data_IF_407724885065
#
_entry.id   IF_407724885065
#
_cell.length_a   1.000
_cell.length_b   1.000
_cell.length_c   1.000
_cell.angle_alpha   90.00
_cell.angle_beta   90.00
_cell.angle_gamma   90.00
#
_symmetry.space_group_name_H-M   'P 1'
#
loop_
_entity.id
_entity.type
_entity.pdbx_description
1 polymer ?
#
# COMPACT_ATOMS: atom_id res chain seq x y z
N UNK A 1 42.36 17.79 -26.89
CA UNK A 1 41.39 17.72 -25.85
C UNK A 1 42.20 17.03 -24.91
N UNK A 2 42.73 17.56 -23.43
CA UNK A 2 43.47 17.24 -22.79
C UNK A 2 42.58 15.81 -21.78
N UNK A 3 43.43 14.65 -21.79
CA UNK A 3 42.75 13.30 -21.43
C UNK A 3 42.45 13.72 -20.13
N UNK A 4 42.23 14.57 -19.59
CA UNK A 4 41.41 15.66 -17.61
C UNK A 4 40.33 15.70 -18.03
N UNK A 5 39.94 16.64 -19.05
CA UNK A 5 38.57 17.03 -19.07
C UNK A 5 37.95 16.06 -19.67
N UNK A 6 38.34 15.17 -20.54
CA UNK A 6 37.35 13.79 -20.96
C UNK A 6 36.93 12.92 -20.06
N UNK A 7 37.96 12.53 -19.28
CA UNK A 7 37.25 12.16 -17.92
C UNK A 7 36.43 13.07 -17.08
N UNK A 8 36.93 13.97 -16.52
CA UNK A 8 35.74 15.11 -15.98
C UNK A 8 34.30 15.21 -16.56
N UNK A 9 34.26 14.83 -17.71
CA UNK A 9 32.72 14.55 -18.79
C UNK A 9 32.43 13.69 -18.45
N UNK A 10 33.09 12.05 -18.48
CA UNK A 10 32.58 10.47 -18.54
C UNK A 10 32.09 10.69 -17.33
N UNK A 11 32.97 11.46 -16.13
CA UNK A 11 32.44 11.05 -14.59
C UNK A 11 31.11 11.97 -14.68
N UNK A 12 30.87 12.63 -14.87
CA UNK A 12 29.50 13.57 -14.92
C UNK A 12 28.26 13.24 -15.75
N UNK A 13 28.42 12.79 -16.83
CA UNK A 13 27.35 11.84 -17.21
C UNK A 13 27.17 10.45 -17.08
N UNK A 14 28.39 9.61 -16.20
CA UNK A 14 27.57 8.61 -15.34
C UNK A 14 27.05 9.15 -13.97
N UNK A 15 27.34 10.19 -13.50
CA UNK A 15 26.34 10.56 -12.43
C UNK A 15 25.22 10.83 -12.46
N UNK A 16 25.17 11.10 -13.83
CA UNK A 16 23.93 12.33 -14.43
C UNK A 16 22.97 10.82 -14.91
N UNK A 17 23.24 9.72 -15.11
CA UNK A 17 22.95 8.18 -15.82
C UNK A 17 22.32 7.65 -14.33
N UNK A 18 23.10 7.62 -13.52
CA UNK A 18 22.75 6.64 -12.29
C UNK A 18 21.21 8.01 -11.29
N UNK A 19 22.06 9.13 -11.67
CA UNK A 19 20.54 10.26 -10.77
C UNK A 19 19.21 9.66 -11.83
N UNK A 20 19.48 9.91 -13.28
CA UNK A 20 18.04 9.80 -14.13
C UNK A 20 17.50 8.35 -14.14
N UNK A 21 18.28 7.04 -13.26
CA UNK A 21 17.59 5.92 -12.97
C UNK A 21 17.27 5.47 -11.58
N UNK A 22 17.29 6.72 -11.03
CA UNK A 22 16.96 6.25 -9.26
C UNK A 22 15.48 7.34 -9.52
N UNK A 23 15.32 8.60 -9.99
CA UNK A 23 13.88 8.77 -10.10
C UNK A 23 12.99 7.49 -11.11
N UNK A 24 13.16 7.45 -11.60
CA UNK A 24 12.42 6.07 -12.46
C UNK A 24 11.18 5.53 -11.55
N UNK A 25 11.83 5.09 -10.51
CA UNK A 25 11.19 3.84 -9.73
C UNK A 25 10.29 4.43 -8.42
N UNK A 26 9.75 5.62 -8.69
CA UNK A 26 9.08 6.48 -7.63
C UNK A 26 7.24 6.80 -8.00
N UNK A 27 7.07 6.53 -9.14
CA UNK A 27 5.66 6.92 -9.72
C UNK A 27 4.96 5.70 -9.48
N UNK A 28 3.60 6.77 -9.12
CA UNK A 28 2.46 6.11 -8.74
C UNK A 28 1.57 5.57 -10.43
N UNK A 29 0.86 4.89 -10.30
CA UNK A 29 0.77 3.73 -11.40
C UNK A 29 -0.20 4.41 -12.13
N UNK A 30 -0.24 4.65 -13.80
CA UNK A 30 -1.01 5.74 -14.60
C UNK A 30 -2.53 5.40 -14.45
N UNK A 31 -3.17 4.70 -14.00
CA UNK A 31 -4.08 3.90 -14.09
C UNK A 31 -4.67 3.22 -12.56
N UNK A 32 -4.92 4.04 -11.18
CA UNK A 32 -5.38 3.21 -10.22
C UNK A 32 -6.48 3.11 -10.14
N UNK A 33 -7.32 2.88 -11.29
CA UNK A 33 -8.64 3.08 -11.35
C UNK A 33 -9.17 1.24 -11.71
N UNK A 34 -7.69 0.94 -12.50
CA UNK A 34 -8.03 -0.45 -13.26
C UNK A 34 -6.96 -1.26 -12.49
N UNK A 35 -7.30 -2.49 -11.64
CA UNK A 35 -6.26 -3.36 -11.35
C UNK A 35 -5.16 -4.27 -12.31
N UNK A 36 -6.15 -4.38 -13.54
CA UNK A 36 -5.21 -5.04 -14.88
C UNK A 36 -4.01 -4.16 -15.15
N UNK A 37 -4.44 -2.57 -15.27
CA UNK A 37 -3.71 -1.45 -15.28
C UNK A 37 -2.28 -1.53 -14.31
N UNK A 38 -2.54 -1.58 -13.51
CA UNK A 38 -1.79 -1.41 -12.21
C UNK A 38 -0.92 -2.53 -12.46
N UNK A 39 -1.43 -3.67 -12.35
CA UNK A 39 -0.77 -4.92 -12.73
C UNK A 39 0.48 -5.56 -13.92
N UNK A 40 -0.15 -4.61 -15.18
CA UNK A 40 0.57 -4.72 -16.07
C UNK A 40 2.15 -3.80 -16.62
N UNK A 41 1.46 -2.83 -15.84
CA UNK A 41 2.52 -1.78 -15.48
C UNK A 41 3.83 -2.17 -14.24
N UNK A 42 3.25 -2.78 -13.45
CA UNK A 42 3.96 -2.89 -11.83
C UNK A 42 3.83 -4.30 -11.96
N UNK A 43 4.02 -5.06 -12.42
CA UNK A 43 4.57 -6.88 -12.42
C UNK A 43 4.71 -7.08 -11.20
N UNK A 44 5.82 -6.78 -10.64
CA UNK A 44 6.67 -7.24 -9.58
C UNK A 44 5.36 -6.90 -8.10
N UNK A 45 4.95 -6.50 -8.40
CA UNK A 45 3.76 -5.63 -7.19
C UNK A 45 2.35 -6.80 -7.18
N UNK A 46 2.12 -7.13 -8.55
CA UNK A 46 1.00 -8.58 -8.51
C UNK A 46 1.59 -9.64 -7.89
N UNK A 47 2.98 -10.25 -8.17
CA UNK A 47 3.69 -11.31 -7.27
C UNK A 47 3.83 -10.63 -5.55
N UNK A 48 3.85 -9.59 -5.32
CA UNK A 48 3.67 -9.69 -4.18
C UNK A 48 2.72 -9.63 -3.40
N UNK A 49 1.64 -8.53 -3.74
CA UNK A 49 0.50 -9.13 -3.42
C UNK A 49 -0.38 -10.19 -3.49
N UNK A 50 -0.04 -11.44 -4.79
CA UNK A 50 -0.55 -12.67 -4.66
C UNK A 50 0.36 -13.31 -3.39
N UNK A 51 1.55 -12.97 -3.37
CA UNK A 51 1.55 -13.74 -2.06
C UNK A 51 1.57 -13.62 -0.84
N UNK A 52 1.14 -12.61 -0.61
CA UNK A 52 0.61 -12.18 0.84
C UNK A 52 -0.46 -12.38 0.66
N UNK A 53 -1.29 -12.57 -0.36
CA UNK A 53 -2.77 -12.84 -0.28
C UNK A 53 -3.03 -14.31 -0.08
N UNK A 54 -1.76 -15.45 -0.60
CA UNK A 54 -2.06 -16.75 -0.06
C UNK A 54 -1.39 -16.91 1.38
N UNK A 55 -0.41 -16.36 1.25
CA UNK A 55 0.27 -16.25 3.20
C UNK A 55 -1.34 -16.24 3.99
N UNK A 56 -2.09 -15.56 3.93
CA UNK A 56 -2.59 -14.62 4.77
C UNK A 56 -4.67 -15.00 4.87
N UNK A 57 -4.44 -15.44 3.63
CA UNK A 57 -5.98 -16.03 2.84
C UNK A 57 -6.90 -14.44 2.54
N UNK A 58 -6.26 -13.84 2.27
CA UNK A 58 -6.96 -12.36 2.61
C UNK A 58 -7.16 -11.97 0.60
N UNK A 59 -8.61 -11.88 0.19
CA UNK A 59 -8.43 -11.60 -1.25
C UNK A 59 -7.47 -10.06 -1.81
N UNK A 60 -6.62 -10.47 -3.32
CA UNK A 60 -5.74 -9.29 -3.66
C UNK A 60 -6.76 -8.38 -3.76
N UNK A 61 -8.02 -8.39 -4.32
CA UNK A 61 -8.72 -6.98 -4.50
C UNK A 61 -9.16 -6.08 -3.35
N UNK A 62 -9.28 -6.91 -2.41
CA UNK A 62 -9.45 -6.38 -0.94
C UNK A 62 -8.19 -5.54 -0.42
N UNK A 63 -6.80 -5.95 -0.30
CA UNK A 63 -5.76 -5.53 0.01
C UNK A 63 -5.39 -4.26 -0.91
N UNK A 64 -5.58 -4.24 -2.49
CA UNK A 64 -5.35 -3.51 -3.18
C UNK A 64 -6.27 -2.18 -3.01
N UNK A 65 -7.40 -2.44 -2.62
CA UNK A 65 -8.34 -1.31 -2.07
C UNK A 65 -8.15 -0.45 -1.05
N UNK A 66 -7.16 -0.68 -0.22
CA UNK A 66 -6.39 -0.89 0.42
C UNK A 66 -5.94 0.30 0.77
N UNK A 67 -4.72 -0.42 -0.19
CA UNK A 67 -3.50 0.60 -0.49
C UNK A 67 -4.05 1.71 -1.15
N UNK A 68 -5.18 1.46 -2.41
CA UNK A 68 -5.63 3.24 -3.12
C UNK A 68 -6.26 4.08 -2.08
N UNK A 69 -6.94 3.34 -0.98
CA UNK A 69 -7.94 4.40 0.03
C UNK A 69 -6.76 5.14 1.22
N UNK A 70 -5.57 4.16 1.36
CA UNK A 70 -4.48 4.51 2.55
C UNK A 70 -3.49 5.79 1.83
N UNK A 71 -3.39 5.45 0.44
CA UNK A 71 -1.94 6.31 0.09
C UNK A 71 -2.42 6.79 -1.26
N UNK A 72 -3.49 6.21 -2.32
CA UNK A 72 -3.35 6.52 -3.81
C UNK A 72 -2.00 6.13 -4.34
N UNK A 73 -1.25 4.42 -4.26
CA UNK A 73 -0.71 4.43 -4.21
C UNK A 73 0.78 4.86 -4.24
N UNK A 74 0.88 6.02 -3.29
CA UNK A 74 2.11 7.09 -2.97
C UNK A 74 2.95 6.19 -2.04
N UNK A 75 4.15 6.20 -2.57
CA UNK A 75 5.14 5.20 -1.75
C UNK A 75 5.85 6.20 -0.48
N UNK A 76 5.21 7.18 -0.61
CA UNK A 76 6.07 7.93 0.56
C UNK A 76 4.74 9.14 1.56
N UNK A 77 3.21 8.01 1.04
CA UNK A 77 2.20 9.03 1.98
C UNK A 77 2.54 9.21 3.18
N UNK A 78 1.81 10.50 3.01
CA UNK A 78 1.97 11.18 5.14
C UNK A 78 0.61 12.00 5.09
N UNK A 79 0.53 11.86 6.54
CA UNK A 79 -1.04 12.59 6.49
C UNK A 79 -0.84 14.32 6.60
N UNK A 80 -1.29 15.08 6.25
CA UNK A 80 -1.22 16.31 5.95
C UNK A 80 -0.49 16.94 7.42
N UNK A 81 0.27 18.16 7.55
CA UNK A 81 0.35 18.52 8.28
C UNK A 81 -0.60 19.67 9.14
N UNK A 82 -0.76 19.54 10.18
CA UNK A 82 -1.54 20.90 10.89
C UNK A 82 -1.26 22.13 10.96
N UNK A 83 -2.34 22.65 11.04
CA UNK A 83 -1.43 23.82 10.52
C UNK A 83 -2.18 25.17 11.39
N UNK A 84 -0.46 25.50 12.81
CA UNK A 84 -0.68 26.78 13.59
C UNK A 84 -1.43 28.21 13.01
N UNK A 85 -1.92 28.63 13.42
CA UNK A 85 -2.65 29.56 12.96
C UNK A 85 -3.14 30.10 11.84
N UNK A 86 -3.79 28.55 11.31
CA UNK A 86 -4.14 28.25 9.61
C UNK A 86 -2.90 28.82 8.90
N UNK A 87 -1.79 29.09 9.10
CA UNK A 87 -0.74 29.28 8.13
C UNK A 87 0.23 28.43 7.95
N UNK A 88 0.59 28.04 9.42
CA UNK A 88 2.38 28.19 9.34
C UNK A 88 1.85 26.17 9.81
N UNK A 89 3.12 25.25 8.83
CA UNK A 89 2.63 23.90 8.91
C UNK A 89 3.16 23.22 10.17
N UNK A 90 2.37 22.89 10.71
CA UNK A 90 2.77 22.40 12.39
C UNK A 90 2.98 20.79 12.66
N UNK A 91 2.47 20.04 13.44
CA UNK A 91 2.76 18.70 13.93
C UNK A 91 1.95 18.00 12.77
N UNK A 92 2.61 16.65 12.44
CA UNK A 92 1.50 15.35 11.91
C UNK A 92 0.39 14.83 13.18
N UNK A 93 -0.87 14.62 12.59
CA UNK A 93 -1.67 13.81 13.25
C UNK A 93 -1.39 12.98 13.47
N UNK A 94 -0.57 11.91 12.51
CA UNK A 94 -0.48 10.77 13.15
C UNK A 94 0.87 10.25 12.05
N UNK A 95 1.40 9.38 13.14
CA UNK A 95 2.63 8.62 12.40
C UNK A 95 2.90 7.77 11.18
N UNK A 96 1.67 7.43 10.41
CA UNK A 96 1.02 7.27 9.45
C UNK A 96 2.10 7.30 8.30
N UNK A 97 2.78 6.58 7.66
CA UNK A 97 3.79 6.40 6.35
C UNK A 97 3.38 5.62 5.38
N UNK A 98 3.46 6.03 4.22
CA UNK A 98 3.83 4.92 2.92
C UNK A 98 2.66 4.15 2.27
N UNK A 99 2.43 2.92 1.97
CA UNK A 99 1.41 2.72 0.97
C UNK A 99 0.42 1.93 1.98
N UNK A 100 0.67 1.50 3.08
CA UNK A 100 -0.43 0.88 3.83
C UNK A 100 -0.71 1.86 5.00
N UNK A 101 -0.01 3.02 5.16
CA UNK A 101 -0.78 4.53 6.29
C UNK A 101 -0.41 3.77 7.76
N UNK A 102 0.32 2.71 7.63
CA UNK A 102 0.38 2.02 9.13
C UNK A 102 1.06 2.67 10.03
N UNK A 103 0.40 3.36 11.25
CA UNK A 103 1.26 4.17 12.23
C UNK A 103 2.05 3.40 12.86
N UNK A 104 3.49 4.09 13.79
CA UNK A 104 4.41 3.46 13.60
C UNK A 104 4.27 2.30 15.35
N UNK A 105 3.52 2.34 16.05
CA UNK A 105 3.18 1.02 17.12
C UNK A 105 2.53 0.07 16.26
N UNK A 106 1.94 -0.05 15.53
CA UNK A 106 1.30 -0.56 15.06
C UNK A 106 2.05 -2.00 13.79
N UNK A 107 3.12 -0.93 13.36
CA UNK A 107 3.81 -1.59 12.74
C UNK A 107 5.00 -2.22 13.23
N UNK A 108 5.59 -1.82 14.60
CA UNK A 108 6.10 -2.07 15.10
C UNK A 108 5.66 -4.06 15.71
N UNK A 109 4.11 -4.16 16.12
CA UNK A 109 3.86 -5.20 16.18
C UNK A 109 3.92 -6.25 15.34
N UNK A 110 3.38 -5.74 14.11
CA UNK A 110 3.66 -6.62 12.95
C UNK A 110 4.85 -6.85 12.64
N UNK A 111 5.95 -6.19 12.88
CA UNK A 111 7.30 -6.71 12.37
C UNK A 111 7.56 -7.66 13.83
N UNK A 112 7.30 -7.52 15.12
CA UNK A 112 7.76 -8.56 16.17
C UNK A 112 6.58 -9.76 15.86
N UNK A 113 5.67 -9.82 15.49
CA UNK A 113 5.03 -10.78 15.41
C UNK A 113 4.96 -11.55 14.26
N UNK A 114 5.32 -10.96 13.21
CA UNK A 114 5.69 -11.71 11.96
C UNK A 114 7.73 -11.84 11.51
N UNK A 115 8.80 -12.06 12.83
CA UNK A 115 9.25 -11.59 12.67
C UNK A 115 10.54 -11.14 11.62
N UNK A 116 9.93 -9.77 11.30
CA UNK A 116 10.09 -8.93 10.00
C UNK A 116 10.92 -7.63 10.50
N UNK A 117 11.95 -7.47 10.95
CA UNK A 117 12.47 -6.13 11.58
C UNK A 117 13.24 -5.43 10.66
N UNK A 118 13.28 -6.24 9.21
CA UNK A 118 13.99 -4.87 8.38
C UNK A 118 12.38 -4.96 7.22
N UNK A 119 11.63 -5.08 7.56
CA UNK A 119 10.40 -4.47 7.28
C UNK A 119 10.11 -2.68 7.06
N UNK A 120 9.99 -2.32 5.69
CA UNK A 120 9.87 -0.52 5.47
C UNK A 120 8.51 -0.39 5.33
N UNK A 121 7.85 0.12 5.67
CA UNK A 121 6.64 1.00 5.64
C UNK A 121 6.28 1.69 4.26
N UNK A 122 7.82 1.82 3.15
CA UNK A 122 7.70 2.20 2.39
C UNK A 122 8.05 1.59 1.39
N UNK A 123 8.18 0.26 2.12
CA UNK A 123 8.55 -0.67 0.57
C UNK A 123 7.19 -1.56 0.43
N UNK A 124 6.91 -1.38 -1.20
CA UNK A 124 5.35 -2.11 -1.53
C UNK A 124 5.17 -3.63 -0.64
N UNK A 125 6.24 -4.48 -1.28
CA UNK A 125 5.92 -6.08 -0.57
C UNK A 125 5.70 -5.91 0.91
N UNK A 126 6.44 -5.28 1.71
CA UNK A 126 5.98 -5.43 3.09
C UNK A 126 4.52 -4.47 3.31
N UNK A 127 4.21 -3.70 2.99
CA UNK A 127 3.08 -2.59 2.91
C UNK A 127 1.62 -4.12 3.03
N UNK A 128 1.72 -4.37 1.52
CA UNK A 128 0.75 -5.50 1.04
C UNK A 128 0.41 -6.73 2.51
N UNK A 129 1.79 -7.34 2.79
CA UNK A 129 2.24 -8.30 3.82
C UNK A 129 1.47 -7.57 5.24
N UNK A 130 1.93 -6.19 5.49
CA UNK A 130 1.10 -5.63 6.70
C UNK A 130 -0.70 -5.89 6.72
N UNK A 131 -1.12 -5.18 5.67
CA UNK A 131 -2.33 -4.84 5.19
C UNK A 131 -3.18 -6.65 5.70
N UNK A 132 -2.58 -7.26 4.74
CA UNK A 132 -2.78 -8.86 4.90
C UNK A 132 -2.89 -9.49 6.21
N UNK A 133 -2.02 -9.06 7.31
CA UNK A 133 -1.50 -9.01 8.48
C UNK A 133 -2.53 -8.88 9.11
N UNK A 134 -2.97 -7.45 9.08
CA UNK A 134 -3.83 -7.19 10.00
C UNK A 134 -5.21 -7.20 9.81
N UNK A 135 -5.59 -7.59 8.58
CA UNK A 135 -7.05 -7.98 7.96
C UNK A 135 -7.24 -9.70 8.60
N UNK A 136 -6.05 -10.50 8.67
CA UNK A 136 -6.34 -12.01 9.23
C UNK A 136 -6.05 -11.72 10.85
N UNK A 137 -5.09 -10.36 11.21
CA UNK A 137 -5.56 -10.34 12.81
C UNK A 137 -6.87 -9.65 13.13
N UNK A 138 -7.41 -9.06 12.33
CA UNK A 138 -8.85 -8.43 12.54
C UNK A 138 -9.98 -9.76 12.83
N UNK A 139 -9.60 -10.66 11.51
CA UNK A 139 -11.09 -11.84 11.35
C UNK A 139 -10.37 -12.50 12.82
N UNK A 140 -9.58 -12.20 13.03
CA UNK A 140 -9.07 -13.46 14.67
C UNK A 140 -9.88 -12.79 15.80
N UNK A 141 -9.69 -11.47 15.73
CA UNK A 141 -10.18 -10.93 17.29
C UNK A 141 -11.69 -10.09 17.31
N UNK A 142 -11.76 -9.85 16.18
CA UNK A 142 -13.25 -9.19 15.93
C UNK A 142 -14.25 -10.11 15.05
N UNK A 143 -13.95 -11.11 14.78
CA UNK A 143 -14.31 -12.27 14.27
C UNK A 143 -15.50 -12.17 12.31
N UNK A 144 -14.54 -11.10 11.96
CA UNK A 144 -14.80 -10.27 10.67
C UNK A 144 -13.99 -10.94 9.83
N UNK A 145 -15.11 -11.82 8.52
CA UNK A 145 -14.95 -12.24 7.38
C UNK A 145 -13.59 -11.64 6.72
N UNK A 146 -12.73 -12.12 6.11
CA UNK A 146 -11.66 -12.01 5.30
C UNK A 146 -12.05 -11.38 3.73
N UNK A 147 -12.94 -11.53 3.49
CA UNK A 147 -13.72 -10.93 2.38
C UNK A 147 -14.76 -9.96 2.79
N UNK A 148 -14.82 -9.76 4.11
CA UNK A 148 -15.80 -8.19 3.96
C UNK A 148 -15.12 -6.93 4.40
N UNK A 149 -14.46 -6.31 2.94
CA UNK A 149 -13.95 -5.43 2.51
C UNK A 149 -14.67 -4.32 3.38
N UNK A 150 -15.56 -3.77 3.83
CA UNK A 150 -16.11 -2.96 4.45
C UNK A 150 -16.15 -2.94 5.69
N UNK A 151 -16.37 -4.20 6.81
CA UNK A 151 -15.79 -4.40 8.16
C UNK A 151 -14.72 -4.31 8.66
N UNK A 152 -13.93 -5.05 7.63
CA UNK A 152 -12.32 -4.95 7.76
C UNK A 152 -12.25 -3.37 7.74
N UNK A 153 -12.33 -2.84 6.63
CA UNK A 153 -11.49 -1.26 7.09
C UNK A 153 -11.90 -0.64 7.67
N UNK A 154 -13.15 -0.44 8.54
CA UNK A 154 -14.06 -0.44 9.70
C UNK A 154 -12.62 -0.61 10.61
N UNK A 155 -11.96 -1.64 10.75
CA UNK A 155 -11.34 -1.78 11.95
C UNK A 155 -9.50 -1.73 11.90
N UNK A 156 -10.02 -1.07 10.44
CA UNK A 156 -8.17 -0.59 9.74
C UNK A 156 -8.21 0.63 10.31
N UNK A 157 -9.34 1.33 10.09
CA UNK A 157 -9.55 3.02 10.15
C UNK A 157 -9.65 3.39 11.71
N UNK A 158 -10.02 2.69 12.28
CA UNK A 158 -10.58 2.84 13.93
C UNK A 158 -9.80 2.33 14.72
N UNK A 159 -9.28 1.16 14.37
CA UNK A 159 -8.37 0.00 15.52
C UNK A 159 -9.16 -0.67 15.89
N UNK A 160 -8.92 -2.33 16.49
CA UNK A 160 -9.87 -3.24 16.57
C UNK A 160 -10.54 -2.82 17.95
N UNK A 161 -9.80 -2.21 18.85
CA UNK A 161 -10.87 -2.04 20.29
C UNK A 161 -11.88 -0.82 20.03
N UNK A 162 -11.65 0.03 19.01
CA UNK A 162 -12.54 1.38 19.07
C UNK A 162 -13.91 0.69 17.78
N UNK A 163 -13.35 -0.53 16.98
CA UNK A 163 -14.52 -0.97 16.12
C UNK A 163 -15.26 -2.25 17.24
N UNK A 164 -14.82 -2.58 18.13
CA UNK A 164 -15.24 -3.50 19.31
C UNK A 164 -16.15 -2.70 20.04
N UNK A 165 -15.74 -1.87 20.45
CA UNK A 165 -17.00 -0.41 20.75
C UNK A 165 -17.88 -0.07 19.80
N UNK A 166 -17.53 -0.38 19.19
CA UNK A 166 -19.18 0.15 17.93
C UNK A 166 -18.98 1.55 17.95
N UNK A 167 -17.92 2.38 17.96
CA UNK A 167 -17.74 4.13 17.70
C UNK A 167 -17.86 3.96 16.12
N UNK A 168 -17.69 3.10 15.28
CA UNK A 168 -17.97 3.74 13.94
C UNK A 168 -19.48 3.97 13.77
N UNK A 169 -20.40 3.50 14.63
CA UNK A 169 -21.81 3.99 14.66
C UNK A 169 -22.30 5.17 14.38
N UNK A 170 -21.28 6.20 14.88
CA UNK A 170 -20.96 7.53 15.12
C UNK A 170 -20.10 8.57 14.04
N UNK A 171 -19.26 7.43 13.56
CA UNK A 171 -18.19 8.35 12.43
C UNK A 171 -18.60 8.02 11.23
N UNK A 172 -19.51 8.77 11.13
CA UNK A 172 -19.61 9.22 9.62
C UNK A 172 -18.76 9.36 8.64
N UNK A 173 -17.41 9.33 8.94
CA UNK A 173 -16.30 9.60 7.81
C UNK A 173 -15.67 8.15 7.77
N UNK A 174 -15.30 7.20 8.94
CA UNK A 174 -15.51 6.05 9.14
C UNK A 174 -16.15 5.29 8.41
N UNK A 175 -17.60 5.34 8.18
CA UNK A 175 -18.57 4.54 7.08
C UNK A 175 -18.55 5.13 6.07
N UNK A 176 -18.57 6.16 5.78
CA UNK A 176 -17.68 6.84 4.47
C UNK A 176 -16.57 6.31 3.55
N UNK A 177 -15.79 6.08 4.32
CA UNK A 177 -14.54 5.76 3.72
C UNK A 177 -14.31 4.11 3.53
N UNK A 178 -15.09 3.32 4.61
CA UNK A 178 -15.71 1.78 4.77
C UNK A 178 -16.04 1.62 2.96
N UNK A 179 -17.71 2.49 2.71
CA UNK A 179 -18.61 2.38 1.66
C UNK A 179 -17.18 2.47 0.34
N UNK A 180 -16.59 3.40 0.74
CA UNK A 180 -15.52 3.95 -0.83
C UNK A 180 -14.87 2.27 -1.10
N UNK A 181 -13.70 1.86 0.05
CA UNK A 181 -13.27 0.23 -0.18
C UNK A 181 -13.87 -0.27 -0.25
N UNK A 182 -15.34 -0.96 -0.04
CA UNK A 182 -15.86 -1.44 -0.44
C UNK A 182 -16.64 -1.78 -2.06
N UNK A 183 -16.80 -0.19 -2.40
CA UNK A 183 -17.05 -0.24 -3.66
C UNK A 183 -15.65 -0.43 -4.91
N UNK A 184 -14.66 0.25 -4.46
CA UNK A 184 -13.63 -0.03 -5.17
C UNK A 184 -12.77 -1.41 -5.15
N UNK A 185 -13.03 -2.24 -4.01
CA UNK A 185 -13.17 -3.69 -4.15
C UNK A 185 -13.74 -4.60 -4.95
N UNK A 186 -14.93 -4.20 -5.31
CA UNK A 186 -15.68 -4.98 -6.10
C UNK A 186 -15.64 -4.76 -7.54
N UNK A 187 -15.29 -3.42 -7.99
CA UNK A 187 -14.08 -3.17 -9.47
C UNK A 187 -13.15 -3.42 -9.25
N UNK A 188 -12.46 -3.67 -8.43
CA UNK A 188 -10.75 -4.97 -8.74
C UNK A 188 -10.85 -6.00 -9.08
N UNK A 189 -12.39 -6.70 -8.05
CA UNK A 189 -12.22 -8.36 -8.37
C UNK A 189 -13.24 -8.23 -9.17
N UNK A 190 -14.16 -7.38 -10.14
CA UNK A 190 -14.47 -7.65 -11.47
C UNK A 190 -13.41 -7.55 -12.29
N UNK A 191 -12.56 -6.56 -12.29
CA UNK A 191 -11.51 -6.52 -13.17
C UNK A 191 -10.10 -7.90 -13.56
N UNK A 192 -10.12 -8.30 -12.24
CA UNK A 192 -8.88 -9.02 -11.86
C UNK A 192 -9.36 -10.66 -12.19
N UNK A 193 -10.81 -10.92 -12.90
CA UNK A 193 -11.62 -12.13 -13.36
C UNK A 193 -10.95 -12.18 -14.91
N UNK A 194 -10.97 -11.16 -15.68
CA UNK A 194 -10.39 -10.46 -17.15
C UNK A 194 -9.14 -10.86 -17.29
N UNK A 195 -8.15 -10.24 -16.32
CA UNK A 195 -6.62 -10.32 -16.48
C UNK A 195 -5.75 -10.99 -15.52
N UNK A 196 -6.69 -12.17 -14.37
CA UNK A 196 -5.55 -12.58 -13.87
C UNK A 196 -4.94 -13.84 -13.94
N UNK A 197 -5.56 -14.49 -15.26
CA UNK A 197 -4.94 -15.68 -15.90
C UNK A 197 -3.67 -15.62 -16.79
N UNK A 198 -3.83 -14.06 -17.61
CA UNK A 198 -2.59 -13.68 -18.49
C UNK A 198 -1.47 -13.07 -17.34
N UNK A 199 -2.00 -12.99 -16.29
CA UNK A 199 -0.90 -12.08 -15.03
C UNK A 199 -0.40 -13.59 -14.23
N UNK A 200 -0.86 -14.11 -14.03
CA UNK A 200 -0.39 -15.80 -13.81
C UNK A 200 0.45 -16.97 -14.79
N UNK A 201 0.39 -16.30 -16.43
CA UNK A 201 1.31 -17.19 -16.96
C UNK A 201 2.60 -15.75 -17.42
N UNK A 202 2.63 -14.94 -17.02
CA UNK A 202 4.59 -14.28 -17.00
C UNK A 202 5.07 -14.74 -16.15
N UNK A 203 4.71 -15.32 -15.06
CA UNK A 203 5.31 -16.06 -14.27
C UNK A 203 6.37 -17.45 -15.09
N UNK A 204 6.05 -17.43 -15.99
CA UNK A 204 7.11 -18.89 -16.99
C UNK A 204 7.83 -17.86 -18.15
N UNK A 205 7.90 -16.38 -17.72
CA UNK A 205 8.28 -15.74 -18.60
C UNK A 205 9.42 -14.99 -18.28
N UNK A 206 10.05 -14.76 -17.34
CA UNK A 206 10.78 -14.56 -16.91
C UNK A 206 11.75 -15.14 -15.89
N UNK A 207 12.18 -15.88 -16.84
CA UNK A 207 13.29 -17.61 -16.24
C UNK A 207 14.62 -17.18 -17.73
#
# INVERSE_FOLDING_TARGET
MPKKILNKIKIKLLYFIIFSLLASCNSIPKNVENACSIFSERYFWYKSIKNSSEKYDVPVHIILAFVKKESGFSRYAKPARTKLFKIVPYKRPSSSLGYSQAVKKTWELYNTETNSPLALRTRWRDSVFFISWYISKTNKINKIPLNDAYRQYLNYYLGWGNYAKKVYKTDKKAIIFAKSVQKQSKIYKSQLRECQKNLNRKKYIIY
#
